data_IF_433817504564
#
_entry.id   IF_433817504564
#
_cell.length_a   1.000
_cell.length_b   1.000
_cell.length_c   1.000
_cell.angle_alpha   90.00
_cell.angle_beta   90.00
_cell.angle_gamma   90.00
#
_symmetry.space_group_name_H-M   'P 1'
#
loop_
_entity.id
_entity.type
_entity.pdbx_description
1 polymer ?
#
# COMPACT_ATOMS: atom_id res chain seq x y z
N UNK A 1 13.26 1.77 -17.67
CA UNK A 1 13.21 3.16 -18.14
C UNK A 1 12.95 3.22 -19.83
N UNK A 2 13.20 4.10 -21.05
CA UNK A 2 12.77 3.93 -22.23
C UNK A 2 13.39 2.52 -22.55
N UNK A 3 14.54 2.63 -21.79
CA UNK A 3 15.55 1.23 -22.57
C UNK A 3 14.80 -0.01 -22.13
N UNK A 4 14.37 0.04 -21.09
CA UNK A 4 13.76 -1.41 -20.64
C UNK A 4 14.36 -1.47 -19.09
N UNK A 5 15.50 -0.89 -19.11
CA UNK A 5 16.23 -0.99 -17.83
C UNK A 5 15.46 -0.60 -16.31
N UNK A 6 15.67 -1.17 -15.18
CA UNK A 6 15.13 -0.94 -13.94
C UNK A 6 15.63 1.11 -13.54
N UNK A 7 15.11 1.58 -12.81
CA UNK A 7 15.59 2.97 -12.63
C UNK A 7 15.39 3.07 -11.03
N UNK A 8 16.19 3.51 -10.39
CA UNK A 8 15.95 4.38 -8.80
C UNK A 8 15.22 5.36 -8.60
N UNK A 9 14.15 5.88 -8.68
CA UNK A 9 13.58 7.17 -9.21
C UNK A 9 14.02 8.52 -8.33
N UNK A 10 14.33 8.05 -7.09
CA UNK A 10 14.59 9.19 -6.31
C UNK A 10 15.86 9.46 -6.42
N UNK A 11 16.40 9.07 -7.53
CA UNK A 11 17.65 9.63 -7.92
C UNK A 11 17.51 10.67 -9.42
N UNK A 12 15.97 10.72 -9.37
CA UNK A 12 15.73 11.38 -11.43
C UNK A 12 15.55 12.83 -11.06
N UNK A 13 15.93 13.23 -11.94
CA UNK A 13 15.63 15.26 -11.77
C UNK A 13 14.21 15.42 -11.29
N UNK A 14 12.99 14.59 -12.10
CA UNK A 14 11.54 14.87 -11.71
C UNK A 14 11.33 14.41 -10.07
N UNK A 15 11.72 13.96 -9.97
CA UNK A 15 11.22 13.64 -8.21
C UNK A 15 12.45 14.53 -7.29
N UNK A 16 13.79 15.29 -7.54
CA UNK A 16 13.97 16.58 -6.94
C UNK A 16 13.21 17.57 -7.42
N UNK A 17 12.37 17.78 -8.49
CA UNK A 17 10.94 18.63 -8.80
C UNK A 17 10.15 18.62 -7.86
N UNK A 18 9.64 17.13 -7.72
CA UNK A 18 8.90 17.26 -7.05
C UNK A 18 9.00 17.45 -5.74
N UNK A 19 10.29 17.22 -4.89
CA UNK A 19 10.55 17.46 -3.32
C UNK A 19 10.61 19.15 -3.28
N UNK A 20 10.93 20.01 -4.58
CA UNK A 20 11.22 21.33 -4.52
C UNK A 20 9.65 21.75 -4.32
N UNK A 21 8.99 21.31 -5.22
CA UNK A 21 7.44 21.97 -5.51
C UNK A 21 6.82 21.36 -3.97
N UNK A 22 6.89 19.95 -3.20
CA UNK A 22 6.30 20.45 -1.34
C UNK A 22 6.90 21.15 -0.56
N UNK A 23 8.28 21.15 -0.92
CA UNK A 23 9.40 22.49 0.17
C UNK A 23 8.68 23.48 -0.37
N UNK A 24 8.11 24.07 -1.19
CA UNK A 24 7.29 25.36 -1.55
C UNK A 24 5.81 25.40 -0.78
N UNK A 25 5.32 23.96 -0.94
CA UNK A 25 3.92 23.90 -0.15
C UNK A 25 4.15 23.89 0.84
N UNK A 26 5.23 23.57 2.20
CA UNK A 26 5.72 23.03 2.99
C UNK A 26 6.03 24.91 4.04
N UNK A 27 6.82 25.32 2.96
CA UNK A 27 7.63 26.76 3.48
C UNK A 27 6.13 27.91 3.88
N UNK A 28 5.14 27.32 2.46
CA UNK A 28 4.00 28.60 2.69
C UNK A 28 2.70 28.10 3.95
N UNK A 29 3.10 26.87 4.45
CA UNK A 29 2.27 26.79 5.84
C UNK A 29 0.92 25.59 4.97
N UNK A 30 1.09 25.38 3.64
CA UNK A 30 -0.18 24.47 2.75
C UNK A 30 0.39 23.13 3.13
N UNK A 31 1.50 22.91 4.12
CA UNK A 31 1.18 21.26 4.45
C UNK A 31 1.43 21.51 5.81
N UNK A 32 0.99 21.03 7.10
CA UNK A 32 1.02 20.16 8.48
C UNK A 32 2.23 20.71 8.60
N UNK A 33 2.53 21.20 9.71
CA UNK A 33 4.30 21.89 9.77
C UNK A 33 4.60 20.90 10.92
N UNK A 34 3.94 19.67 11.23
CA UNK A 34 4.13 18.65 12.62
C UNK A 34 4.11 17.25 11.67
N UNK A 35 4.00 17.47 10.57
CA UNK A 35 3.82 15.98 9.66
C UNK A 35 4.38 14.79 10.41
N UNK A 36 5.72 15.54 10.65
CA UNK A 36 6.80 14.52 10.51
C UNK A 36 6.86 13.95 11.98
N UNK A 37 5.96 14.68 13.13
CA UNK A 37 5.66 14.44 14.17
C UNK A 37 4.35 13.84 14.65
N UNK A 38 3.39 14.00 13.65
CA UNK A 38 1.95 13.77 13.83
C UNK A 38 1.80 12.05 13.82
N UNK A 39 0.49 12.13 14.05
CA UNK A 39 0.14 10.15 14.43
C UNK A 39 -1.12 9.92 13.55
N UNK A 40 -1.66 8.80 13.16
CA UNK A 40 -2.92 8.93 12.63
C UNK A 40 -4.42 9.28 13.15
N UNK A 41 -3.80 9.59 14.71
CA UNK A 41 -5.06 10.10 15.83
C UNK A 41 -5.67 11.51 15.75
N UNK A 42 -4.15 12.38 15.90
CA UNK A 42 -3.49 13.63 15.01
C UNK A 42 -4.42 13.66 13.82
N UNK A 43 -4.21 12.69 13.30
CA UNK A 43 -4.45 13.69 11.79
C UNK A 43 -6.35 12.94 11.20
N UNK A 44 -7.08 12.30 12.38
CA UNK A 44 -8.33 11.84 12.33
C UNK A 44 -9.10 12.87 12.77
N UNK A 45 -8.33 13.50 13.71
CA UNK A 45 -8.75 14.20 14.69
C UNK A 45 -9.11 15.92 14.17
N UNK A 46 -8.13 16.22 13.11
CA UNK A 46 -8.25 17.22 12.48
C UNK A 46 -8.82 17.34 11.22
N UNK A 47 -9.58 16.21 10.72
CA UNK A 47 -10.40 15.81 9.47
C UNK A 47 -11.95 16.00 10.12
N UNK A 48 -12.01 15.38 11.34
CA UNK A 48 -13.06 15.61 12.23
C UNK A 48 -13.69 16.71 12.71
N UNK A 49 -12.32 17.84 12.21
CA UNK A 49 -13.07 19.03 12.89
C UNK A 49 -13.17 20.18 11.46
N UNK A 50 -13.16 19.40 10.33
CA UNK A 50 -13.34 20.33 8.73
C UNK A 50 -12.24 20.85 8.61
N UNK A 51 -10.58 20.71 9.00
CA UNK A 51 -9.40 21.61 8.91
C UNK A 51 -8.90 21.65 8.07
N UNK A 52 -8.65 19.85 7.32
CA UNK A 52 -7.85 19.37 6.30
C UNK A 52 -8.79 19.71 4.62
N UNK A 53 -7.75 20.50 3.81
CA UNK A 53 -8.20 20.67 2.86
C UNK A 53 -8.01 19.68 1.69
N UNK A 54 -6.80 18.84 1.76
CA UNK A 54 -6.63 17.98 0.78
C UNK A 54 -6.11 16.91 1.67
N UNK A 55 -6.29 15.61 1.25
CA UNK A 55 -5.86 14.11 1.66
C UNK A 55 -5.27 12.95 1.72
N UNK A 56 -4.22 12.32 2.37
CA UNK A 56 -4.17 10.86 1.67
C UNK A 56 -5.14 9.87 2.14
N UNK A 57 -5.69 9.96 2.09
CA UNK A 57 -6.80 8.65 2.44
C UNK A 57 -7.65 7.40 1.33
N UNK A 58 -8.80 6.19 2.21
CA UNK A 58 -9.12 5.83 1.35
C UNK A 58 -10.27 5.74 1.54
N UNK A 59 -10.47 6.50 2.89
CA UNK A 59 -12.02 7.13 2.90
C UNK A 59 -12.36 8.18 4.09
N UNK A 60 -12.57 9.22 3.48
CA UNK A 60 -12.56 10.11 4.72
C UNK A 60 -13.86 10.56 5.63
N UNK A 61 -14.93 9.68 5.02
CA UNK A 61 -16.53 9.03 5.78
C UNK A 61 -16.03 8.55 6.70
N UNK A 62 -15.17 7.47 6.95
CA UNK A 62 -14.78 6.58 7.64
C UNK A 62 -13.79 7.13 8.66
N UNK A 63 -12.87 7.69 8.45
CA UNK A 63 -11.89 8.67 9.00
C UNK A 63 -12.18 9.43 9.97
N UNK A 64 -12.97 10.61 9.06
CA UNK A 64 -13.50 12.36 9.41
C UNK A 64 -14.73 12.03 10.12
N UNK A 65 -15.81 11.28 9.91
CA UNK A 65 -16.87 11.49 10.43
C UNK A 65 -18.01 11.59 8.89
N UNK A 66 -19.04 11.56 9.07
CA UNK A 66 -20.07 11.91 7.83
C UNK A 66 -20.20 13.49 7.61
N UNK A 67 -20.13 13.97 8.25
CA UNK A 67 -20.26 15.48 8.34
C UNK A 67 -19.29 16.82 7.74
N UNK A 68 -18.44 15.86 7.89
CA UNK A 68 -16.85 16.16 6.81
C UNK A 68 -16.01 15.26 6.30
N UNK A 69 -16.63 14.18 6.23
CA UNK A 69 -15.48 13.22 4.95
C UNK A 69 -16.43 12.89 3.90
N UNK A 70 -17.83 13.22 4.15
CA UNK A 70 -19.21 13.18 2.80
C UNK A 70 -18.56 14.14 1.71
N UNK A 71 -17.95 15.79 2.73
CA UNK A 71 -17.43 17.07 1.80
C UNK A 71 -16.44 16.69 0.65
N UNK A 72 -15.77 15.34 0.51
CA UNK A 72 -14.28 15.59 0.01
C UNK A 72 -14.49 14.56 -1.27
N UNK A 73 -14.23 14.71 -2.13
CA UNK A 73 -14.25 14.10 -3.86
C UNK A 73 -12.80 13.38 -3.95
N UNK A 74 -12.53 12.40 -4.85
CA UNK A 74 -11.52 11.94 -5.20
C UNK A 74 -10.96 12.55 -6.61
N UNK A 75 -9.59 12.62 -6.71
CA UNK A 75 -8.73 13.29 -7.55
C UNK A 75 -8.04 12.55 -8.12
N UNK A 76 -8.14 12.77 -9.67
CA UNK A 76 -7.54 12.17 -10.75
C UNK A 76 -5.87 12.70 -10.48
N UNK A 77 -4.96 11.79 -10.62
CA UNK A 77 -3.42 12.19 -10.63
C UNK A 77 -3.63 13.69 -11.52
N UNK A 78 -2.71 14.62 -10.10
CA UNK A 78 -2.31 15.66 -10.68
C UNK A 78 -1.51 16.35 -11.81
N UNK A 79 -2.10 17.05 -12.48
CA UNK A 79 -0.76 17.31 -13.80
C UNK A 79 0.11 18.18 -13.35
N UNK A 80 1.10 18.34 -13.70
CA UNK A 80 2.25 19.43 -13.68
C UNK A 80 1.92 20.77 -13.96
N UNK A 81 1.53 20.73 -15.37
CA UNK A 81 0.70 21.91 -15.77
C UNK A 81 -0.80 21.19 -16.77
N UNK A 82 -0.94 22.78 -16.70
CA UNK A 82 -3.01 22.34 -17.12
C UNK A 82 -2.59 21.65 -18.40
N UNK A 83 -1.64 21.97 -19.43
CA UNK A 83 -1.29 21.43 -20.83
C UNK A 83 -1.23 20.00 -20.77
N UNK A 84 -0.08 19.62 -19.37
CA UNK A 84 0.57 18.44 -19.72
C UNK A 84 -1.27 16.96 -19.65
N UNK A 85 -0.56 15.59 -20.37
CA UNK A 85 -1.03 14.62 -19.76
C UNK A 85 -1.31 14.20 -18.71
N UNK A 86 -2.38 13.63 -18.32
CA UNK A 86 -2.48 13.30 -17.00
C UNK A 86 -1.78 12.28 -16.58
N UNK A 87 -0.63 12.10 -15.65
CA UNK A 87 0.26 11.44 -15.15
C UNK A 87 -0.40 10.11 -14.61
N UNK A 88 0.23 8.62 -15.20
CA UNK A 88 0.06 7.54 -14.71
C UNK A 88 -0.01 7.08 -13.02
N UNK A 89 -0.64 6.68 -12.36
CA UNK A 89 -1.32 6.46 -11.18
C UNK A 89 -0.02 5.34 -11.19
N UNK A 90 1.37 5.98 -9.79
CA UNK A 90 1.80 4.62 -9.18
C UNK A 90 1.65 4.07 -8.06
N UNK A 91 0.82 4.57 -7.50
CA UNK A 91 0.12 4.06 -6.32
C UNK A 91 -0.68 2.70 -6.13
N UNK A 92 -0.38 2.02 -6.75
CA UNK A 92 -1.37 0.18 -7.12
C UNK A 92 -0.30 -0.65 -6.53
N UNK A 93 -0.72 -1.46 -6.27
CA UNK A 93 0.09 -2.97 -5.84
C UNK A 93 -0.12 -3.81 -7.06
N UNK A 94 0.86 -4.77 -7.04
CA UNK A 94 0.78 -6.13 -7.55
C UNK A 94 -0.70 -7.30 -7.45
N UNK A 95 -1.35 -8.06 -7.84
CA UNK A 95 -2.19 -8.63 -7.85
C UNK A 95 -1.55 -10.11 -6.82
N UNK A 96 -0.17 -10.21 -6.69
CA UNK A 96 0.72 -11.18 -5.76
C UNK A 96 0.78 -10.00 -4.97
N UNK A 97 -0.10 -9.99 -3.36
CA UNK A 97 0.39 -9.38 -2.74
C UNK A 97 1.55 -9.23 -1.88
N UNK A 98 1.78 -10.50 -1.17
CA UNK A 98 3.09 -11.14 -0.97
C UNK A 98 3.37 -12.72 -1.02
N UNK A 99 4.96 -12.96 -0.56
CA UNK A 99 4.72 -14.27 -0.65
C UNK A 99 5.73 -14.83 0.41
N UNK A 100 5.63 -16.06 0.55
CA UNK A 100 6.37 -16.40 2.15
C UNK A 100 5.34 -16.52 3.27
N UNK A 101 3.84 -16.39 3.03
CA UNK A 101 2.66 -16.05 4.08
C UNK A 101 2.64 -17.73 4.87
N UNK A 102 3.38 -18.33 4.62
CA UNK A 102 2.89 -19.89 5.46
C UNK A 102 4.28 -20.99 5.03
N UNK A 103 5.11 -21.39 5.73
CA UNK A 103 6.33 -22.25 5.83
C UNK A 103 5.80 -23.42 6.63
N UNK A 104 6.41 -24.63 5.59
CA UNK A 104 6.36 -25.87 6.63
C UNK A 104 7.57 -26.16 6.89
N UNK A 105 8.03 -26.50 8.30
CA UNK A 105 9.40 -26.74 8.94
C UNK A 105 9.40 -28.15 8.52
N UNK A 106 10.97 -27.99 8.24
CA UNK A 106 11.43 -29.60 8.80
C UNK A 106 11.31 -30.26 9.74
N UNK A 107 11.01 -29.86 10.58
CA UNK A 107 10.40 -30.77 11.97
C UNK A 107 8.13 -31.62 11.86
N UNK A 108 8.26 -30.60 10.55
CA UNK A 108 6.80 -31.63 10.72
C UNK A 108 5.92 -32.72 10.14
N UNK A 109 5.71 -33.77 11.52
CA UNK A 109 5.54 -34.78 11.21
C UNK A 109 4.08 -35.53 10.10
N UNK A 110 3.35 -34.55 9.68
CA UNK A 110 2.52 -34.32 8.42
C UNK A 110 2.51 -33.42 7.68
N UNK A 111 3.72 -33.07 6.83
CA UNK A 111 3.48 -32.80 5.63
C UNK A 111 2.85 -31.96 4.78
N UNK A 112 2.23 -33.00 4.04
CA UNK A 112 1.08 -33.35 3.03
C UNK A 112 -0.23 -33.10 3.45
N UNK A 113 -0.70 -33.74 4.95
CA UNK A 113 -1.43 -33.26 5.06
C UNK A 113 -1.61 -31.55 5.41
N UNK A 114 -0.55 -30.63 5.65
CA UNK A 114 -0.71 -29.18 6.15
C UNK A 114 -0.59 -28.70 4.48
N UNK A 115 0.05 -29.16 3.87
CA UNK A 115 0.16 -28.87 2.66
C UNK A 115 -1.58 -28.83 1.53
N UNK A 116 -2.30 -29.89 1.86
CA UNK A 116 -3.67 -30.32 1.88
C UNK A 116 -4.65 -28.97 2.45
N UNK A 117 -4.09 -28.53 3.78
CA UNK A 117 -4.81 -27.97 4.80
C UNK A 117 -4.37 -26.24 3.99
N UNK A 118 -3.70 -26.37 3.42
CA UNK A 118 -3.06 -24.54 2.90
C UNK A 118 -4.11 -24.73 1.72
N UNK A 119 -3.59 -25.61 1.13
CA UNK A 119 -4.70 -25.58 -0.39
C UNK A 119 -5.94 -25.72 -0.94
N UNK A 120 -6.89 -25.72 0.95
CA UNK A 120 -7.80 -25.33 0.90
C UNK A 120 -8.17 -24.00 0.95
N UNK A 121 -7.41 -23.21 1.22
CA UNK A 121 -7.16 -21.55 1.47
C UNK A 121 -7.36 -20.40 0.50
N UNK A 122 -6.44 -21.22 -0.76
CA UNK A 122 -6.64 -21.49 -2.01
C UNK A 122 -7.92 -21.75 -3.08
N UNK A 123 -9.07 -21.93 -2.11
CA UNK A 123 -9.79 -22.64 -3.05
C UNK A 123 -10.70 -21.48 -2.54
N UNK A 124 -12.36 -21.62 -3.44
CA UNK A 124 -13.31 -21.22 -3.14
C UNK A 124 -13.61 -20.91 -1.57
N UNK A 125 -13.88 -22.22 -1.37
CA UNK A 125 -14.22 -22.15 0.12
C UNK A 125 -13.41 -21.75 1.24
N UNK A 126 -12.72 -21.88 1.17
CA UNK A 126 -11.27 -21.58 1.75
C UNK A 126 -11.10 -20.38 2.06
N UNK A 127 -11.21 -18.96 0.43
CA UNK A 127 -11.03 -17.93 0.98
C UNK A 127 -12.56 -17.69 1.62
N UNK A 128 -13.30 -17.79 0.98
CA UNK A 128 -14.84 -17.36 2.01
C UNK A 128 -14.45 -17.54 3.40
N UNK A 129 -14.15 -18.91 3.96
CA UNK A 129 -13.75 -18.84 5.25
C UNK A 129 -13.07 -17.85 5.66
N UNK A 130 -12.14 -17.53 5.05
CA UNK A 130 -10.62 -16.88 5.64
C UNK A 130 -11.08 -15.60 5.89
N UNK A 131 -12.27 -14.73 5.18
CA UNK A 131 -12.63 -13.15 4.57
C UNK A 131 -14.15 -13.26 5.63
N UNK A 132 -15.13 -14.21 5.42
CA UNK A 132 -16.26 -13.90 5.26
C UNK A 132 -16.86 -14.53 7.25
N UNK A 133 -16.36 -15.73 7.52
CA UNK A 133 -16.31 -16.60 8.60
C UNK A 133 -17.30 -17.79 8.44
N UNK A 134 -18.16 -18.10 8.88
CA UNK A 134 -19.43 -19.34 9.44
C UNK A 134 -20.39 -18.54 8.30
N UNK A 135 -20.97 -19.46 7.30
CA UNK A 135 -22.63 -19.01 6.85
C UNK A 135 -23.62 -19.60 7.81
N UNK A 136 -24.69 -18.28 7.91
CA UNK A 136 -25.54 -18.04 8.99
C UNK A 136 -25.01 -17.92 10.32
N UNK A 137 -24.22 -18.00 9.98
CA UNK A 137 -23.42 -17.06 11.98
C UNK A 137 -23.03 -15.84 11.69
N UNK A 138 -21.91 -15.65 10.09
CA UNK A 138 -21.53 -14.28 10.18
C UNK A 138 -21.76 -14.17 8.88
N UNK A 139 -22.21 -14.57 7.78
CA UNK A 139 -22.67 -13.89 6.76
C UNK A 139 -23.35 -15.12 5.89
N UNK A 140 -24.57 -14.27 5.18
CA UNK A 140 -25.44 -15.73 4.23
C UNK A 140 -25.16 -15.22 2.62
N UNK A 141 -25.56 -16.21 1.96
CA UNK A 141 -25.57 -16.24 0.45
C UNK A 141 -26.99 -15.79 0.33
N UNK A 142 -27.37 -14.22 -0.63
CA UNK A 142 -28.44 -13.81 -1.18
C UNK A 142 -29.00 -14.59 -2.36
N UNK A 143 -30.10 -14.36 -2.57
CA UNK A 143 -31.32 -15.15 -3.85
C UNK A 143 -30.34 -14.56 -4.86
N UNK A 144 -29.83 -13.51 -5.42
CA UNK A 144 -29.14 -12.96 -6.34
C UNK A 144 -27.93 -13.84 -6.75
N UNK A 145 -27.27 -14.89 -5.27
CA UNK A 145 -25.80 -15.46 -5.40
C UNK A 145 -24.93 -14.85 -4.97
N UNK A 146 -24.87 -13.06 -4.06
CA UNK A 146 -24.05 -12.87 -3.60
C UNK A 146 -23.72 -13.19 -2.11
N UNK A 147 -22.82 -12.34 -1.71
CA UNK A 147 -22.16 -12.50 -0.04
C UNK A 147 -22.36 -11.27 0.65
N UNK A 148 -23.32 -11.18 1.80
CA UNK A 148 -23.65 -10.45 2.37
C UNK A 148 -23.34 -10.77 4.22
N UNK A 149 -22.66 -10.25 4.63
CA UNK A 149 -22.24 -10.40 6.53
C UNK A 149 -24.58 -9.59 6.56
N UNK A 150 -24.08 -10.56 8.15
CA UNK A 150 -25.76 -10.35 8.75
C UNK A 150 -25.68 -9.15 9.80
N UNK A 151 -26.88 -9.21 10.42
CA UNK A 151 -27.10 -7.50 11.35
C UNK A 151 -25.85 -7.90 12.19
N UNK A 152 -26.53 -9.40 12.53
CA UNK A 152 -25.03 -9.20 14.05
C UNK A 152 -23.58 -8.86 13.51
N UNK A 153 -23.18 -8.78 12.97
CA UNK A 153 -21.79 -8.39 12.49
C UNK A 153 -21.73 -6.80 12.18
N UNK A 154 -22.97 -6.56 11.30
CA UNK A 154 -22.67 -5.02 10.78
C UNK A 154 -23.25 -3.85 11.43
N UNK A 155 -24.32 -4.13 12.31
CA UNK A 155 -24.95 -3.65 13.85
C UNK A 155 -24.78 -4.40 14.72
N UNK A 156 -23.71 -4.90 15.44
CA UNK A 156 -23.36 -5.80 16.46
C UNK A 156 -24.31 -4.99 17.58
N UNK A 157 -25.03 -5.50 17.87
CA UNK A 157 -25.77 -4.78 19.63
C UNK A 157 -24.83 -4.29 20.79
N UNK A 158 -23.51 -4.92 20.80
CA UNK A 158 -22.62 -4.31 21.87
C UNK A 158 -21.83 -3.47 21.23
N UNK A 159 -22.28 -2.72 20.10
CA UNK A 159 -21.42 -1.59 19.53
C UNK A 159 -20.15 -2.21 18.80
N UNK A 160 -19.73 -3.21 19.08
CA UNK A 160 -18.48 -3.44 17.88
C UNK A 160 -18.45 -3.13 16.40
N UNK A 161 -17.17 -2.78 15.95
CA UNK A 161 -16.79 -2.76 14.70
C UNK A 161 -17.17 -3.97 13.99
N UNK A 162 -17.15 -3.78 12.69
CA UNK A 162 -17.50 -4.90 12.17
C UNK A 162 -16.31 -5.86 12.05
N UNK A 163 -15.11 -5.82 11.96
CA UNK A 163 -13.79 -6.24 12.57
C UNK A 163 -13.72 -6.89 14.04
N UNK A 164 -14.03 -6.23 14.32
CA UNK A 164 -14.40 -6.56 16.18
C UNK A 164 -15.57 -7.79 16.22
N UNK A 165 -15.99 -7.95 15.69
CA UNK A 165 -17.36 -8.44 15.83
C UNK A 165 -16.65 -10.05 14.52
N UNK A 166 -16.60 -9.95 13.65
CA UNK A 166 -16.34 -10.81 12.58
C UNK A 166 -14.93 -11.57 13.19
N UNK A 167 -13.81 -10.56 13.95
CA UNK A 167 -12.83 -11.38 14.29
C UNK A 167 -12.70 -12.78 15.05
N UNK A 168 -13.47 -13.43 15.76
CA UNK A 168 -14.13 -14.43 16.62
C UNK A 168 -14.64 -15.65 15.42
N UNK A 169 -14.46 -15.47 14.02
CA UNK A 169 -14.97 -16.26 13.05
C UNK A 169 -13.90 -17.01 11.48
N UNK A 170 -12.66 -15.53 11.75
CA UNK A 170 -12.33 -15.23 10.48
C UNK A 170 -11.09 -15.42 11.32
N UNK A 171 -9.92 -16.53 9.73
CA UNK A 171 -8.70 -16.00 10.37
C UNK A 171 -7.95 -15.24 9.53
N UNK A 172 -8.46 -13.91 8.95
CA UNK A 172 -7.89 -12.98 8.43
C UNK A 172 -8.13 -12.12 9.73
N UNK A 173 -6.77 -11.26 9.88
CA UNK A 173 -6.81 -10.62 11.41
C UNK A 173 -5.80 -9.49 10.54
N UNK A 174 -5.78 -9.14 9.84
CA UNK A 174 -5.07 -8.28 8.51
C UNK A 174 -3.90 -8.49 8.38
N UNK A 175 -2.80 -7.60 8.09
CA UNK A 175 -1.70 -7.90 6.80
C UNK A 175 -1.53 -8.82 6.09
N UNK A 176 -0.55 -10.01 5.66
CA UNK A 176 -0.30 -10.76 4.83
C UNK A 176 -1.19 -11.98 5.47
N UNK A 177 -1.22 -12.90 4.14
CA UNK A 177 -2.48 -13.91 4.51
C UNK A 177 -1.95 -15.00 3.47
N UNK A 178 -2.10 -16.24 3.38
CA UNK A 178 -1.76 -17.79 2.61
C UNK A 178 -3.38 -17.97 1.70
N UNK A 179 -3.45 -17.27 1.28
CA UNK A 179 -4.71 -17.30 0.40
C UNK A 179 -5.27 -16.21 -0.56
N UNK A 180 -6.38 -16.37 -1.62
CA UNK A 180 -7.02 -15.47 -2.48
C UNK A 180 -7.92 -14.70 -2.08
N UNK A 181 -7.65 -13.08 -2.56
CA UNK A 181 -8.67 -11.96 -2.37
C UNK A 181 -9.19 -12.40 -3.26
N UNK A 182 -10.78 -12.19 -3.03
CA UNK A 182 -11.76 -11.65 -4.19
C UNK A 182 -12.95 -10.49 -4.08
N UNK A 183 -13.27 -9.74 -4.53
CA UNK A 183 -14.36 -8.80 -4.13
C UNK A 183 -15.46 -9.33 -3.95
N UNK A 184 -16.06 -10.25 -3.94
CA UNK A 184 -17.10 -11.44 -3.54
C UNK A 184 -16.90 -11.89 -1.91
N UNK A 185 -15.58 -11.57 -1.59
CA UNK A 185 -15.53 -12.07 0.23
C UNK A 185 -14.85 -11.00 0.68
N UNK A 186 -13.88 -9.97 0.24
CA UNK A 186 -13.56 -9.15 1.14
C UNK A 186 -14.59 -7.80 0.71
N UNK A 187 -14.81 -7.56 1.94
CA UNK A 187 -16.06 -6.27 1.77
C UNK A 187 -14.93 -5.29 2.82
N UNK A 188 -14.14 -4.76 2.75
CA UNK A 188 -13.94 -3.88 3.46
C UNK A 188 -13.66 -2.68 2.67
N UNK A 189 -14.29 -2.50 1.63
CA UNK A 189 -14.26 -0.96 0.95
C UNK A 189 -15.87 -0.46 0.72
N UNK A 190 -15.92 0.95 0.87
CA UNK A 190 -17.04 1.10 0.87
C UNK A 190 -17.02 2.18 -0.15
N UNK A 191 -18.51 2.36 -0.77
CA UNK A 191 -18.83 3.40 -1.55
C UNK A 191 -17.40 4.47 -2.01
N UNK A 192 -17.20 5.33 -0.79
CA UNK A 192 -16.47 6.08 -1.09
C UNK A 192 -14.99 5.91 -1.62
N UNK A 193 -14.42 4.69 -0.95
CA UNK A 193 -13.09 4.07 -1.55
C UNK A 193 -13.46 3.92 -3.01
N UNK A 194 -14.27 2.84 -3.78
CA UNK A 194 -14.73 3.00 -4.67
C UNK A 194 -14.61 3.71 -5.62
N UNK A 195 -14.92 4.96 -5.19
CA UNK A 195 -15.11 6.20 -6.29
C UNK A 195 -13.89 6.38 -6.61
N UNK A 196 -12.82 6.64 -5.49
CA UNK A 196 -11.26 6.73 -5.41
C UNK A 196 -10.91 5.86 -6.59
N UNK A 197 -11.44 4.98 -6.60
CA UNK A 197 -10.55 3.49 -7.43
C UNK A 197 -10.69 4.08 -8.74
N UNK A 198 -12.25 4.28 -9.42
CA UNK A 198 -12.98 4.96 -10.34
C UNK A 198 -11.96 5.72 -10.92
N UNK A 199 -11.63 6.78 -9.73
CA UNK A 199 -10.69 8.08 -10.42
C UNK A 199 -9.63 7.82 -10.80
N UNK A 200 -8.82 6.94 -10.38
CA UNK A 200 -7.38 6.61 -10.76
C UNK A 200 -7.37 5.47 -11.76
N UNK A 201 -8.03 4.40 -11.93
CA UNK A 201 -8.13 3.31 -12.69
C UNK A 201 -7.47 3.62 -13.92
N UNK A 202 -8.18 4.67 -14.51
CA UNK A 202 -7.99 4.71 -16.20
C UNK A 202 -6.41 5.59 -16.53
N UNK A 203 -5.66 5.37 -15.49
CA UNK A 203 -4.27 5.90 -15.02
C UNK A 203 -3.34 5.33 -14.82
N UNK A 204 -3.55 3.70 -14.38
CA UNK A 204 -2.73 3.08 -13.70
C UNK A 204 -2.19 2.44 -14.92
N UNK A 205 -0.52 1.96 -14.02
CA UNK A 205 0.81 1.21 -14.48
C UNK A 205 -0.12 0.28 -15.46
N UNK A 206 0.44 0.52 -16.50
CA UNK A 206 0.27 -1.12 -17.34
C UNK A 206 0.77 -2.44 -16.81
N UNK A 207 1.95 -2.51 -16.33
CA UNK A 207 2.66 -3.37 -15.44
C UNK A 207 3.28 -2.89 -13.93
N UNK A 208 2.82 -3.74 -12.39
CA UNK A 208 2.85 -3.47 -11.59
C UNK A 208 3.62 -4.78 -11.17
N UNK A 209 5.17 -4.75 -10.81
CA UNK A 209 5.51 -5.88 -10.33
C UNK A 209 5.56 -6.52 -9.28
N UNK A 210 5.31 -7.95 -9.15
CA UNK A 210 5.33 -8.11 -7.69
C UNK A 210 6.88 -8.05 -6.68
N UNK A 211 7.13 -8.30 -5.09
CA UNK A 211 7.97 -8.95 -5.15
C UNK A 211 9.00 -9.55 -5.84
N UNK A 212 10.35 -8.75 -6.36
CA UNK A 212 10.69 -10.56 -6.93
C UNK A 212 11.51 -11.11 -5.99
N UNK A 213 11.98 -12.44 -6.21
CA UNK A 213 12.38 -13.55 -5.85
C UNK A 213 14.23 -13.27 -5.77
N UNK A 214 14.70 -13.45 -4.86
CA UNK A 214 16.49 -13.57 -4.76
C UNK A 214 17.15 -14.47 -4.28
N UNK A 215 18.43 -14.48 -4.48
CA UNK A 215 19.04 -16.39 -4.26
C UNK A 215 19.28 -15.77 -2.53
N UNK A 216 19.93 -16.65 -2.06
CA UNK A 216 20.46 -16.51 -0.72
C UNK A 216 22.01 -14.93 -0.75
N UNK A 217 22.44 -15.27 -1.64
CA UNK A 217 23.98 -14.79 -1.94
C UNK A 217 23.30 -12.79 -2.04
N UNK A 218 22.21 -12.74 -3.21
CA UNK A 218 21.34 -11.74 -3.53
C UNK A 218 20.58 -11.07 -1.81
N UNK A 219 20.23 -11.97 -1.15
CA UNK A 219 18.95 -11.50 -0.13
C UNK A 219 20.09 -10.64 0.62
N UNK A 220 21.29 -11.66 1.11
CA UNK A 220 22.33 -10.97 2.01
C UNK A 220 22.78 -10.11 1.36
N UNK A 221 23.11 -9.92 0.65
CA UNK A 221 23.89 -8.43 0.68
C UNK A 221 22.70 -7.21 0.46
N UNK A 222 21.64 -7.66 -0.23
CA UNK A 222 19.98 -6.65 0.13
C UNK A 222 20.00 -6.13 1.48
N UNK A 223 20.08 -7.15 2.52
CA UNK A 223 19.74 -6.38 3.93
C UNK A 223 20.26 -5.19 4.42
N UNK A 224 21.59 -5.55 4.19
CA UNK A 224 22.63 -3.90 3.95
C UNK A 224 22.40 -2.85 3.25
N UNK A 225 22.30 -3.06 2.40
CA UNK A 225 22.06 -2.08 1.42
C UNK A 225 20.79 -1.57 1.06
N UNK A 226 19.57 -2.54 1.48
CA UNK A 226 18.47 -1.64 1.33
C UNK A 226 18.18 -0.67 2.83
N UNK A 227 18.87 -0.98 3.47
CA UNK A 227 18.94 -0.57 5.21
C UNK A 227 19.44 1.03 5.22
N UNK A 228 20.65 0.93 4.12
CA UNK A 228 21.41 2.14 4.16
C UNK A 228 20.43 3.05 3.52
N UNK A 229 20.24 2.52 1.94
CA UNK A 229 19.64 3.26 0.62
C UNK A 229 18.42 3.77 1.66
N UNK A 230 17.40 3.18 2.24
CA UNK A 230 16.29 3.24 2.55
C UNK A 230 16.01 4.36 3.74
N UNK A 231 17.47 4.39 4.65
CA UNK A 231 17.49 5.50 5.82
C UNK A 231 18.00 6.78 4.98
N UNK A 232 19.19 6.85 4.19
CA UNK A 232 19.83 7.80 3.24
C UNK A 232 17.98 8.41 2.81
N UNK A 233 16.94 7.63 2.05
CA UNK A 233 16.15 8.38 1.29
C UNK A 233 15.01 8.93 2.41
N UNK A 234 14.86 8.44 3.55
CA UNK A 234 13.86 8.85 4.33
C UNK A 234 14.44 10.46 4.98
N UNK A 235 16.06 10.32 5.65
CA UNK A 235 16.68 11.37 5.88
C UNK A 235 16.64 12.38 5.05
N UNK A 236 17.25 11.92 3.91
CA UNK A 236 16.80 13.31 2.74
C UNK A 236 15.37 14.01 2.84
N UNK A 237 14.54 13.23 2.54
CA UNK A 237 13.16 13.28 1.92
C UNK A 237 12.41 14.34 2.79
N UNK A 238 12.96 14.31 4.33
CA UNK A 238 12.10 15.15 5.60
C UNK A 238 13.32 16.15 5.81
N UNK A 239 14.78 16.82 4.89
CA UNK A 239 15.53 17.68 4.80
C UNK A 239 15.33 18.57 3.79
N UNK A 240 14.26 17.58 2.48
CA UNK A 240 14.25 18.96 1.32
C UNK A 240 12.91 19.21 1.80
N UNK A 241 12.06 18.70 2.06
CA UNK A 241 10.45 19.20 2.67
C UNK A 241 10.62 20.08 3.86
N UNK A 242 11.59 20.49 4.77
CA UNK A 242 11.58 21.42 5.99
C UNK A 242 12.99 22.32 5.24
N UNK A 243 13.39 22.32 3.79
CA UNK A 243 13.95 23.07 2.96
C UNK A 243 15.37 23.31 3.85
N UNK A 244 15.68 22.23 5.10
CA UNK A 244 17.35 22.12 5.43
C UNK A 244 18.05 21.75 4.19
N UNK A 245 17.79 21.41 3.23
CA UNK A 245 18.45 20.84 1.41
C UNK A 245 17.72 21.67 0.97
N UNK A 246 19.17 21.79 -0.41
CA UNK A 246 18.86 22.51 -1.38
C UNK A 246 19.23 21.77 -2.26
N UNK A 247 19.10 22.86 -3.63
CA UNK A 247 19.54 21.78 -4.90
C UNK A 247 20.98 21.55 -5.34
N UNK A 248 21.94 22.63 -4.31
CA UNK A 248 23.17 22.01 -4.26
C UNK A 248 23.44 21.00 -3.29
N UNK A 249 23.14 20.50 -2.50
CA UNK A 249 22.64 19.55 -1.91
C UNK A 249 22.12 18.19 -2.07
N UNK A 250 21.52 17.96 -3.74
CA UNK A 250 21.11 16.56 -4.17
C UNK A 250 22.44 16.34 -4.89
N UNK A 251 23.43 17.03 -5.18
CA UNK A 251 24.56 16.52 -5.73
C UNK A 251 25.04 15.32 -4.76
N UNK A 252 25.63 15.68 -3.67
CA UNK A 252 26.16 15.24 -2.46
C UNK A 252 25.17 14.14 -2.24
N UNK A 253 23.73 14.00 -2.15
CA UNK A 253 23.40 13.03 -2.08
C UNK A 253 22.72 11.86 -3.15
N UNK A 254 23.20 12.28 -4.52
CA UNK A 254 23.63 11.19 -5.07
C UNK A 254 25.05 10.30 -5.16
N UNK A 255 26.04 11.29 -4.89
CA UNK A 255 27.28 10.82 -4.40
C UNK A 255 27.35 9.57 -3.31
N UNK A 256 26.30 10.13 -1.75
CA UNK A 256 26.06 9.14 -0.88
C UNK A 256 25.68 7.85 -1.43
N UNK A 257 24.15 7.62 -2.31
CA UNK A 257 23.89 6.63 -2.66
C UNK A 257 24.62 5.74 -3.23
N UNK A 258 25.76 6.53 -4.24
CA UNK A 258 27.11 5.66 -4.70
C UNK A 258 28.05 5.30 -4.04
N UNK A 259 28.37 5.77 -3.19
CA UNK A 259 29.11 5.34 -1.87
C UNK A 259 28.24 3.76 -0.69
N UNK A 260 26.90 4.46 -0.51
CA UNK A 260 26.07 2.84 0.08
C UNK A 260 26.36 1.86 -1.00
N UNK A 261 26.34 1.99 -2.18
CA UNK A 261 26.51 0.99 -2.93
C UNK A 261 24.92 1.03 -3.86
N UNK A 262 24.00 1.88 -4.06
CA UNK A 262 22.81 1.77 -5.04
C UNK A 262 23.16 1.22 -6.72
N UNK A 263 24.41 1.02 -7.19
CA UNK A 263 24.64 0.73 -8.51
C UNK A 263 24.96 -0.80 -8.11
N UNK A 264 25.19 -1.73 -7.02
CA UNK A 264 25.13 -2.76 -6.48
C UNK A 264 23.73 -3.10 -6.14
N UNK A 265 22.56 -2.69 -5.37
CA UNK A 265 22.16 -2.89 -5.74
C UNK A 265 20.66 -2.88 -6.72
N UNK A 266 20.81 -1.79 -7.55
CA UNK A 266 20.11 -2.02 -8.92
C UNK A 266 20.56 -2.95 -9.28
N UNK A 267 22.13 -3.34 -9.81
CA UNK A 267 22.66 -4.90 -10.86
C UNK A 267 21.74 -6.03 -9.63
N UNK A 268 21.51 -6.06 -8.70
CA UNK A 268 20.58 -7.20 -8.17
C UNK A 268 18.72 -7.27 -8.35
N UNK A 269 18.21 -5.86 -8.19
CA UNK A 269 17.25 -5.84 -8.74
C UNK A 269 17.11 -6.23 -9.95
N UNK A 270 18.01 -5.47 -11.42
CA UNK A 270 18.06 -6.16 -12.75
C UNK A 270 18.06 -7.52 -12.83
N UNK A 271 19.32 -8.53 -12.02
CA UNK A 271 19.09 -9.76 -12.18
C UNK A 271 17.78 -10.32 -11.37
N UNK A 272 17.45 -9.93 -10.67
CA UNK A 272 15.71 -10.68 -10.26
C UNK A 272 14.72 -10.54 -11.34
N UNK A 273 15.01 -8.74 -11.78
CA UNK A 273 13.71 -8.57 -12.82
C UNK A 273 14.16 -9.60 -13.54
N UNK A 274 15.36 -9.58 -14.32
CA UNK A 274 15.55 -10.71 -16.15
C UNK A 274 15.31 -12.08 -15.19
N UNK A 275 15.53 -12.44 -14.35
CA UNK A 275 14.88 -13.87 -13.75
C UNK A 275 13.41 -14.13 -14.05
N UNK A 276 12.53 -12.89 -13.49
CA UNK A 276 10.75 -12.77 -13.23
C UNK A 276 10.65 -12.84 -14.73
N UNK A 277 11.09 -12.25 -15.70
CA UNK A 277 10.87 -12.14 -17.44
C UNK A 277 11.38 -13.35 -17.82
N UNK A 278 11.60 -14.19 -17.86
CA UNK A 278 12.52 -15.45 -17.93
C UNK A 278 11.33 -16.52 -17.83
#
# INVERSE_FOLDING_TARGET
DESGALRFWPTSDQYRELMEFIQRLYGKGLIQQDIFTSDTGKFNNLGGQGILGAVGTQSPTAYFGAEYGDRYVSLPPLKKKAADPIPSWNSASSALQSIGQFVITDKSEHPIETARWMDFHYGDEGARLFFMGIEGETYRRTDDGEYEFLPEITDNPDGLTLDEALRPYVTYLGGGYAGIVTEDYFKAFNEQSLEGVKAVAPHKLEEVWPVFTYTSDEAAELSGLSTDITKLFGESQASFVTGKMTGDDWSTMLEQYDTIGLSRFMEIQQAAYDRYRS
#
